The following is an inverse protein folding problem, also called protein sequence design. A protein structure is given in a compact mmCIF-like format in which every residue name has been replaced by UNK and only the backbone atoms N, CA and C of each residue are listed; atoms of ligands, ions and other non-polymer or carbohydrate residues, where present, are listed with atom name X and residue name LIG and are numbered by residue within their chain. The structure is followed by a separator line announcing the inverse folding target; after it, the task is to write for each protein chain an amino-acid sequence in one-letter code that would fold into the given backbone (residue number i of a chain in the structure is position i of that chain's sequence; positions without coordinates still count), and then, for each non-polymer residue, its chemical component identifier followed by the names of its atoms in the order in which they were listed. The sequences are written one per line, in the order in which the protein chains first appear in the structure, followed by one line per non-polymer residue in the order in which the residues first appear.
data_IF_310731928476
#
_entry.id   IF_310731928476
#
_cell.length_a   1.000
_cell.length_b   1.000
_cell.length_c   1.000
_cell.angle_alpha   90.00
_cell.angle_beta   90.00
_cell.angle_gamma   90.00
#
_symmetry.space_group_name_H-M   'P 1'
#
loop_
_entity.id
_entity.type
_entity.pdbx_description
1 polymer ?
#
# COMPACT_ATOMS: atom_id res chain seq x y z
N UNK A 1 -43.23 54.65 5.23
CA UNK A 1 -43.48 53.58 4.49
C UNK A 1 -42.36 52.28 4.01
N UNK A 2 -42.10 51.69 4.70
CA UNK A 2 -41.09 50.69 4.34
C UNK A 2 -41.07 49.25 4.15
N UNK A 3 -41.05 49.27 2.52
CA UNK A 3 -41.40 48.31 1.91
C UNK A 3 -40.16 46.94 2.24
N UNK A 4 -41.37 45.82 2.54
CA UNK A 4 -40.46 44.65 3.07
C UNK A 4 -40.17 43.75 1.93
N UNK A 5 -39.09 42.94 1.45
CA UNK A 5 -39.19 42.50 0.27
C UNK A 5 -39.53 40.79 0.50
N UNK A 6 -40.02 40.58 -0.58
CA UNK A 6 -40.52 39.25 -0.61
C UNK A 6 -39.66 38.21 -0.70
N UNK A 7 -39.43 37.31 -0.15
CA UNK A 7 -38.60 35.98 -0.40
C UNK A 7 -38.81 35.20 -1.65
N UNK A 8 -38.50 35.07 -2.36
CA UNK A 8 -37.79 34.15 -3.39
C UNK A 8 -37.86 32.94 -3.35
N UNK A 9 -38.91 31.84 -3.54
CA UNK A 9 -38.99 30.32 -3.69
C UNK A 9 -37.52 29.46 -4.28
N UNK A 10 -37.22 29.02 -3.12
CA UNK A 10 -35.94 28.13 -2.98
C UNK A 10 -36.39 26.44 -3.65
N UNK A 11 -36.51 26.67 -5.56
CA UNK A 11 -36.92 25.11 -5.64
C UNK A 11 -35.65 24.07 -4.87
N UNK A 12 -35.90 23.16 -4.11
CA UNK A 12 -34.74 21.99 -4.00
C UNK A 12 -34.30 21.41 -5.12
N UNK A 13 -33.11 21.31 -5.30
CA UNK A 13 -32.19 20.92 -6.64
C UNK A 13 -32.31 19.85 -5.98
N UNK A 14 -33.14 18.46 -6.58
CA UNK A 14 -33.11 17.17 -7.06
C UNK A 14 -31.14 16.55 -7.02
N UNK A 15 -31.02 15.96 -6.14
CA UNK A 15 -29.65 15.25 -6.41
C UNK A 15 -29.67 14.60 -7.13
N UNK A 16 -28.82 14.30 -8.19
CA UNK A 16 -29.04 13.18 -9.51
C UNK A 16 -28.84 11.57 -8.87
N UNK A 17 -29.47 11.05 -9.28
CA UNK A 17 -29.89 9.68 -8.48
C UNK A 17 -28.62 9.16 -8.01
N UNK A 18 -29.04 8.10 -7.34
CA UNK A 18 -28.34 7.14 -6.58
C UNK A 18 -28.95 5.72 -7.28
N UNK A 19 -27.56 5.74 -8.38
CA UNK A 19 -27.84 4.30 -9.22
C UNK A 19 -27.74 2.99 -8.01
N UNK A 20 -28.61 2.07 -7.89
CA UNK A 20 -28.35 0.78 -7.17
C UNK A 20 -26.66 0.18 -7.23
N UNK A 21 -26.15 0.63 -6.26
CA UNK A 21 -24.68 -0.24 -5.52
C UNK A 21 -25.11 -1.35 -5.94
N UNK A 22 -24.26 -2.31 -7.00
CA UNK A 22 -24.43 -3.61 -6.86
C UNK A 22 -23.23 -3.92 -6.01
N UNK A 23 -23.52 -4.99 -4.75
CA UNK A 23 -22.90 -5.20 -3.76
C UNK A 23 -21.61 -5.96 -4.26
N UNK A 24 -20.29 -5.33 -3.92
CA UNK A 24 -19.69 -6.48 -4.17
C UNK A 24 -19.47 -7.41 -3.59
N UNK A 25 -19.69 -8.28 -5.08
CA UNK A 25 -19.92 -9.68 -3.92
C UNK A 25 -18.88 -10.59 -2.78
N UNK A 26 -19.40 -10.81 -1.61
CA UNK A 26 -18.42 -11.25 -0.49
C UNK A 26 -17.43 -11.79 -0.99
N UNK A 27 -16.54 -11.75 -0.58
CA UNK A 27 -15.28 -12.65 -0.71
C UNK A 27 -15.98 -14.43 -0.63
N UNK A 28 -16.06 -15.32 -1.22
CA UNK A 28 -16.59 -16.18 -1.01
C UNK A 28 -15.91 -17.00 0.19
N UNK A 29 -17.04 -17.39 1.21
CA UNK A 29 -16.66 -18.07 2.42
C UNK A 29 -15.38 -19.11 1.95
N UNK A 30 -15.15 -20.09 1.36
CA UNK A 30 -13.95 -20.76 1.16
C UNK A 30 -12.55 -20.14 0.66
N UNK A 31 -12.95 -18.76 0.10
CA UNK A 31 -11.21 -18.17 -0.20
C UNK A 31 -11.22 -17.20 0.98
N UNK A 32 -12.11 -17.35 1.97
CA UNK A 32 -11.75 -16.67 3.22
C UNK A 32 -11.00 -17.30 4.05
N UNK A 33 -11.29 -18.47 4.16
CA UNK A 33 -11.34 -20.09 4.93
C UNK A 33 -9.95 -20.35 4.39
N UNK A 34 -9.53 -20.07 3.41
CA UNK A 34 -8.32 -20.38 2.12
C UNK A 34 -7.29 -19.55 2.95
N UNK A 35 -7.77 -18.16 2.83
CA UNK A 35 -6.66 -16.95 3.78
C UNK A 35 -6.32 -17.86 5.09
N UNK A 36 -7.02 -18.02 5.72
CA UNK A 36 -6.91 -18.49 7.53
C UNK A 36 -6.12 -19.66 7.07
N UNK A 37 -6.11 -20.52 6.55
CA UNK A 37 -5.41 -22.01 6.27
C UNK A 37 -4.33 -21.55 5.73
N UNK A 38 -3.87 -20.85 5.13
CA UNK A 38 -2.83 -20.30 4.37
C UNK A 38 -1.59 -19.89 5.07
N UNK A 39 -2.53 -19.06 6.03
CA UNK A 39 -1.44 -17.81 7.23
C UNK A 39 -1.13 -19.36 8.15
N UNK A 40 -1.40 -20.34 8.45
CA UNK A 40 -2.05 -21.22 9.41
C UNK A 40 -0.49 -22.81 9.11
N UNK A 41 -0.25 -22.95 8.12
CA UNK A 41 0.35 -24.26 7.65
C UNK A 41 1.68 -23.39 6.38
N UNK A 42 2.85 -24.20 7.01
CA UNK A 42 3.67 -24.36 6.08
C UNK A 42 3.88 -26.03 5.67
N UNK A 43 4.60 -26.90 4.62
CA UNK A 43 5.15 -26.27 3.20
C UNK A 43 4.08 -26.18 2.57
N UNK A 44 2.87 -27.09 2.32
CA UNK A 44 1.54 -26.81 1.26
C UNK A 44 0.72 -25.80 1.74
N UNK A 45 1.15 -24.91 2.37
CA UNK A 45 0.46 -23.30 2.35
C UNK A 45 1.01 -22.56 1.44
N UNK A 46 2.22 -22.76 0.23
CA UNK A 46 2.84 -21.95 0.29
C UNK A 46 1.52 -21.91 -1.34
N UNK A 47 1.45 -22.81 -2.15
CA UNK A 47 1.00 -22.83 -2.98
C UNK A 47 -0.96 -22.16 -2.87
N UNK A 48 -1.07 -22.80 -1.54
CA UNK A 48 -2.65 -22.15 -1.25
C UNK A 48 -2.67 -20.86 -1.25
N UNK A 49 -1.73 -20.65 -0.36
CA UNK A 49 -1.43 -18.69 -0.82
C UNK A 49 -0.76 -18.33 -1.97
N UNK A 50 -0.46 -18.85 -3.08
CA UNK A 50 -0.83 -18.39 -4.26
C UNK A 50 -1.77 -17.82 -5.04
N UNK A 51 -2.65 -19.37 -4.53
CA UNK A 51 -4.16 -19.58 -5.48
C UNK A 51 -4.97 -17.93 -4.66
N UNK A 52 -4.75 -18.07 -2.86
CA UNK A 52 -5.30 -17.49 -2.56
C UNK A 52 -4.99 -15.54 -2.55
N UNK A 53 -3.88 -15.40 -3.00
CA UNK A 53 -3.17 -14.20 -3.27
C UNK A 53 -3.40 -13.46 -4.88
N UNK A 54 -3.74 -14.56 -5.55
CA UNK A 54 -4.14 -14.41 -7.07
C UNK A 54 -5.25 -14.34 -7.36
N UNK A 55 -6.52 -14.53 -6.58
CA UNK A 55 -7.63 -14.47 -6.40
C UNK A 55 -8.00 -13.03 -5.61
N UNK A 56 -7.09 -12.74 -4.72
CA UNK A 56 -7.56 -11.43 -4.11
C UNK A 56 -6.92 -10.45 -4.78
N UNK A 57 -6.02 -10.28 -5.81
CA UNK A 57 -5.28 -9.57 -6.54
C UNK A 57 -6.44 -9.54 -8.10
N UNK A 58 -6.78 -10.70 -8.63
CA UNK A 58 -7.97 -10.63 -9.48
C UNK A 58 -9.07 -9.94 -9.15
N UNK A 59 -9.69 -10.14 -7.84
CA UNK A 59 -11.33 -9.51 -7.23
C UNK A 59 -10.37 -7.94 -6.99
N UNK A 60 -9.31 -7.29 -6.65
CA UNK A 60 -8.74 -5.92 -6.39
C UNK A 60 -9.10 -5.64 -7.95
N UNK A 61 -8.62 -6.22 -8.97
CA UNK A 61 -8.15 -5.94 -10.01
C UNK A 61 -9.40 -5.24 -10.96
N UNK A 62 -10.67 -6.01 -10.69
CA UNK A 62 -11.76 -6.09 -11.21
C UNK A 62 -12.44 -4.40 -10.24
N UNK A 63 -12.34 -4.37 -9.01
CA UNK A 63 -12.75 -3.22 -8.78
C UNK A 63 -12.04 -2.10 -8.92
N UNK A 64 -10.83 -2.18 -9.31
CA UNK A 64 -9.59 -0.63 -9.54
C UNK A 64 -10.08 -0.63 -10.99
N UNK A 65 -10.40 -1.70 -12.14
CA UNK A 65 -11.02 -1.23 -13.43
C UNK A 65 -12.32 -0.60 -13.49
N UNK A 66 -13.14 -0.62 -12.19
CA UNK A 66 -14.51 -0.25 -12.95
C UNK A 66 -14.26 1.62 -12.38
N UNK A 67 -13.78 1.89 -12.05
CA UNK A 67 -13.12 3.80 -12.15
C UNK A 67 -14.22 4.34 -10.98
N UNK A 68 -14.65 3.87 -10.21
CA UNK A 68 -15.92 4.04 -9.48
C UNK A 68 -15.50 5.22 -9.17
N UNK A 69 -16.68 6.46 -8.41
CA UNK A 69 -16.81 8.02 -8.43
C UNK A 69 -15.73 7.97 -6.91
N UNK A 70 -15.97 6.94 -6.03
CA UNK A 70 -15.01 6.75 -4.74
C UNK A 70 -13.72 6.50 -4.92
N UNK A 71 -13.17 6.13 -5.97
CA UNK A 71 -12.34 5.12 -6.27
C UNK A 71 -10.76 6.32 -5.65
N UNK A 72 -10.73 7.21 -5.69
CA UNK A 72 -9.74 8.27 -4.97
C UNK A 72 -9.63 8.33 -3.79
N UNK A 73 -11.22 8.39 -3.19
CA UNK A 73 -11.27 8.66 -1.80
C UNK A 73 -10.27 7.69 -1.17
N UNK A 74 -10.73 6.16 -1.83
CA UNK A 74 -10.30 4.90 -1.16
C UNK A 74 -9.09 4.93 -0.95
N UNK A 75 -8.26 5.34 -2.42
CA UNK A 75 -6.49 5.53 -2.54
C UNK A 75 -6.00 6.53 -1.56
N UNK A 76 -6.86 7.28 -1.56
CA UNK A 76 -5.82 8.08 -0.25
C UNK A 76 -6.35 8.20 1.18
N UNK A 77 -7.05 7.33 1.47
CA UNK A 77 -7.26 6.69 2.98
C UNK A 77 -6.14 5.33 3.21
N UNK A 78 -6.31 4.19 1.76
CA UNK A 78 -4.90 3.65 1.97
C UNK A 78 -4.02 4.12 2.02
N UNK A 79 -3.58 5.25 1.12
CA UNK A 79 -2.18 5.91 1.12
C UNK A 79 -2.23 6.66 3.05
N UNK A 80 -3.06 7.21 3.49
CA UNK A 80 -3.27 7.59 4.88
C UNK A 80 -2.41 6.56 5.79
N UNK A 81 -3.29 5.24 5.56
CA UNK A 81 -3.07 4.10 6.87
C UNK A 81 -1.72 3.74 6.65
N UNK A 82 -0.94 3.62 5.42
CA UNK A 82 0.39 3.37 5.32
C UNK A 82 1.45 4.19 5.43
N UNK A 83 0.64 5.70 5.35
CA UNK A 83 1.36 6.73 6.19
C UNK A 83 1.63 6.82 7.38
N UNK A 84 0.88 6.14 8.49
CA UNK A 84 0.62 6.05 9.71
C UNK A 84 1.37 5.06 10.15
N UNK A 85 1.63 3.65 9.40
CA UNK A 85 2.02 2.43 9.30
C UNK A 85 3.98 3.19 9.46
N UNK A 86 4.03 3.50 8.70
CA UNK A 86 5.51 4.34 8.06
C UNK A 86 5.87 5.05 9.20
N UNK A 87 5.16 6.35 10.05
CA UNK A 87 5.25 6.59 11.08
C UNK A 87 5.47 5.91 12.26
N UNK A 88 4.78 4.61 12.63
CA UNK A 88 5.47 3.67 13.40
C UNK A 88 6.55 2.83 13.35
N UNK A 89 6.68 2.94 12.22
CA UNK A 89 7.96 1.88 11.66
C UNK A 89 9.14 2.81 11.72
N UNK A 90 8.77 4.46 11.83
CA UNK A 90 10.15 5.00 11.94
C UNK A 90 9.84 5.58 13.80
N UNK A 91 9.40 4.76 14.76
CA UNK A 91 9.45 5.23 15.69
C UNK A 91 8.67 6.61 16.30
N UNK A 92 8.02 6.94 15.31
CA UNK A 92 6.74 8.16 15.66
C UNK A 92 5.53 7.43 16.62
N UNK A 93 5.02 8.64 16.80
CA UNK A 93 3.67 8.51 17.56
C UNK A 93 2.57 9.03 16.62
N UNK A 94 2.51 9.23 16.14
CA UNK A 94 1.45 10.18 14.75
C UNK A 94 0.56 9.37 14.60
N UNK A 95 -0.66 9.12 14.84
CA UNK A 95 -1.47 8.77 13.89
C UNK A 95 -2.13 9.07 12.69
N UNK A 96 -2.94 8.26 12.28
CA UNK A 96 -3.71 8.78 10.58
C UNK A 96 -4.52 10.66 10.99
N UNK A 97 -5.10 10.56 12.31
CA UNK A 97 -5.67 12.02 12.45
C UNK A 97 -4.27 13.04 12.56
N UNK A 98 -3.27 12.89 13.27
CA UNK A 98 -2.50 13.68 13.49
C UNK A 98 -1.28 13.78 12.13
N UNK A 99 -1.56 13.28 11.70
CA UNK A 99 -1.24 13.16 9.89
C UNK A 99 -2.07 13.52 9.19
N UNK A 100 -3.27 13.43 9.32
CA UNK A 100 -4.21 14.67 8.63
C UNK A 100 -4.36 15.97 8.45
N UNK A 101 -3.65 16.25 10.34
CA UNK A 101 -3.88 17.74 10.57
C UNK A 101 -2.59 18.21 10.66
N UNK A 102 -1.67 17.31 10.37
CA UNK A 102 -0.07 18.07 9.96
C UNK A 102 -0.35 18.55 8.17
N UNK A 103 -0.25 17.94 7.45
CA UNK A 103 -0.82 18.04 5.85
C UNK A 103 -2.00 18.99 5.85
N UNK A 104 -3.43 19.15 6.26
CA UNK A 104 -4.15 19.88 6.45
C UNK A 104 -4.76 21.02 6.83
N UNK A 105 -3.72 21.22 7.87
CA UNK A 105 -3.61 22.58 8.57
C UNK A 105 -2.62 23.23 8.21
N UNK A 106 -1.09 22.61 7.35
CA UNK A 106 0.03 23.49 6.42
C UNK A 106 -0.55 24.28 5.31
N UNK A 107 0.06 25.38 5.68
CA UNK A 107 -0.40 26.12 4.11
C UNK A 107 0.36 25.34 2.70
N UNK A 108 -0.32 25.41 1.66
CA UNK A 108 0.30 24.74 0.30
C UNK A 108 2.12 25.23 0.09
N UNK A 109 2.49 24.58 -0.16
CA UNK A 109 4.42 25.00 -0.06
C UNK A 109 4.96 25.02 1.18
N UNK A 110 4.18 25.16 2.19
CA UNK A 110 5.23 25.10 3.75
C UNK A 110 5.58 23.69 4.08
N UNK A 111 6.48 23.56 4.98
CA UNK A 111 6.96 22.44 5.38
C UNK A 111 6.09 21.59 6.48
N UNK A 112 5.69 20.44 5.96
CA UNK A 112 4.28 19.70 6.87
C UNK A 112 4.94 18.89 8.30
N UNK A 113 6.29 19.33 8.50
CA UNK A 113 7.14 18.18 9.41
C UNK A 113 7.48 17.19 8.79
N UNK A 114 8.33 15.98 9.76
CA UNK A 114 8.58 15.10 9.20
C UNK A 114 7.40 14.08 9.32
N UNK A 115 6.77 13.93 9.94
CA UNK A 115 5.25 12.57 10.01
C UNK A 115 4.65 13.35 8.77
N UNK A 116 3.84 14.85 8.74
CA UNK A 116 3.45 15.28 7.24
C UNK A 116 4.06 14.65 6.11
N UNK A 117 5.26 14.47 6.26
CA UNK A 117 5.96 14.30 4.79
C UNK A 117 5.94 12.77 3.91
N UNK A 118 5.89 11.75 5.18
CA UNK A 118 5.68 10.35 5.07
C UNK A 118 3.97 10.09 4.14
N UNK A 119 2.89 11.09 4.73
CA UNK A 119 1.99 11.20 3.92
C UNK A 119 1.88 11.74 2.64
N UNK A 120 2.61 13.02 2.22
CA UNK A 120 3.26 13.42 1.24
C UNK A 120 3.39 12.03 0.45
N UNK A 121 4.73 11.19 0.50
CA UNK A 121 4.73 10.26 0.06
C UNK A 121 4.11 9.18 -0.37
N UNK A 122 2.96 8.54 0.31
CA UNK A 122 1.89 7.52 -0.11
C UNK A 122 1.00 8.51 -0.53
N UNK A 123 0.50 9.69 -0.70
CA UNK A 123 0.21 10.81 -1.45
C UNK A 123 -0.11 10.91 -2.93
N UNK A 124 1.23 10.73 -2.76
CA UNK A 124 1.99 10.88 -4.16
C UNK A 124 1.86 9.81 -5.27
N UNK A 125 1.88 8.76 -3.80
CA UNK A 125 1.99 7.17 -4.74
C UNK A 125 0.27 6.89 -5.27
N UNK A 126 -0.90 7.53 -4.55
CA UNK A 126 -1.80 7.48 -4.45
C UNK A 126 -2.61 8.31 -5.70
N UNK A 127 -1.77 9.66 -5.90
CA UNK A 127 -2.32 10.72 -6.97
C UNK A 127 -1.62 10.77 -8.09
N UNK A 128 -0.32 10.39 -8.43
CA UNK A 128 0.25 10.27 -9.59
C UNK A 128 0.05 9.34 -10.75
N UNK A 129 0.08 9.52 -11.92
CA UNK A 129 -0.13 8.15 -12.84
C UNK A 129 0.90 7.27 -12.44
N UNK A 130 0.71 5.91 -13.12
CA UNK A 130 1.47 5.03 -12.72
C UNK A 130 2.60 5.25 -14.05
N UNK A 131 2.50 5.57 -14.63
CA UNK A 131 3.19 5.71 -15.70
C UNK A 131 4.68 6.56 -15.40
N UNK A 132 4.21 7.96 -14.17
CA UNK A 132 5.20 8.49 -13.77
C UNK A 132 5.95 8.32 -12.29
N UNK A 133 5.25 7.64 -11.78
CA UNK A 133 5.87 6.77 -10.49
C UNK A 133 7.27 6.53 -10.39
N UNK A 134 7.83 5.58 -11.28
CA UNK A 134 9.32 5.26 -11.30
C UNK A 134 10.32 5.99 -12.03
N UNK A 135 9.93 7.19 -12.66
CA UNK A 135 10.86 8.05 -12.76
C UNK A 135 12.19 9.02 -11.72
N UNK A 136 13.00 8.71 -12.01
CA UNK A 136 14.50 9.08 -11.02
C UNK A 136 13.78 10.64 -10.46
N UNK A 137 13.13 11.76 -10.88
CA UNK A 137 12.66 12.58 -10.31
C UNK A 137 11.69 12.36 -9.50
N UNK A 138 10.33 11.08 -9.39
CA UNK A 138 9.38 10.41 -8.29
C UNK A 138 10.15 10.39 -7.14
N UNK A 139 11.37 9.08 -7.61
CA UNK A 139 11.71 8.67 -6.74
C UNK A 139 12.86 9.54 -5.73
N UNK A 140 13.47 10.06 -6.09
CA UNK A 140 14.34 11.00 -5.23
C UNK A 140 13.43 11.85 -4.40
N UNK A 141 12.34 12.25 -5.00
CA UNK A 141 11.65 13.30 -4.07
C UNK A 141 10.82 12.02 -2.94
N UNK A 142 10.37 10.83 -3.27
CA UNK A 142 9.73 9.96 -1.97
C UNK A 142 10.75 9.92 -1.38
N UNK A 143 12.27 9.67 -1.80
CA UNK A 143 12.97 9.23 -1.02
C UNK A 143 13.30 10.45 0.50
N UNK A 144 13.05 11.70 0.07
CA UNK A 144 13.51 13.32 0.76
C UNK A 144 12.66 13.18 1.24
N UNK A 145 11.05 12.60 1.14
CA UNK A 145 9.85 12.68 1.63
C UNK A 145 9.98 10.89 2.72
N UNK A 146 10.48 10.28 2.96
CA UNK A 146 10.81 9.46 4.00
C UNK A 146 12.26 9.70 4.52
N UNK A 147 12.37 10.60 4.56
CA UNK A 147 13.63 11.05 5.49
C UNK A 147 14.99 10.68 4.89
N UNK A 148 15.29 10.41 3.61
CA UNK A 148 16.80 10.27 3.33
C UNK A 148 17.63 10.67 2.81
N UNK A 149 18.50 10.68 2.50
CA UNK A 149 19.66 11.92 2.10
C UNK A 149 19.80 11.66 0.74
N UNK A 150 19.69 13.05 -0.50
CA UNK A 150 19.52 12.76 -1.73
C UNK A 150 20.62 11.96 -2.04
N UNK A 151 20.87 11.13 -2.94
CA UNK A 151 21.92 10.42 -3.83
C UNK A 151 21.14 10.14 -4.96
N UNK A 152 21.66 11.51 -6.40
CA UNK A 152 20.70 11.16 -7.56
C UNK A 152 21.47 9.55 -8.00
N UNK A 153 22.68 9.52 -7.95
CA UNK A 153 23.87 7.80 -8.44
C UNK A 153 22.84 6.97 -8.12
N UNK A 154 22.25 6.66 -6.40
CA UNK A 154 21.82 6.15 -5.45
C UNK A 154 20.36 5.48 -6.15
N UNK A 155 19.49 6.93 -6.97
CA UNK A 155 18.26 7.55 -7.20
C UNK A 155 17.91 6.47 -9.21
N UNK A 156 19.05 7.16 -9.84
CA UNK A 156 19.21 6.60 -11.22
C UNK A 156 19.73 4.46 -11.21
N UNK A 157 20.41 4.74 -10.79
CA UNK A 157 20.65 2.85 -10.27
C UNK A 157 19.62 2.07 -9.81
N UNK A 158 18.94 2.38 -9.19
CA UNK A 158 17.60 2.30 -8.47
C UNK A 158 16.57 2.23 -9.77
N UNK A 159 16.44 3.31 -10.14
CA UNK A 159 15.55 3.59 -11.50
C UNK A 159 15.31 2.76 -12.03
N UNK A 160 17.21 2.54 -12.53
CA UNK A 160 17.16 1.29 -14.14
C UNK A 160 17.10 -0.07 -13.50
N UNK A 161 17.04 -0.41 -12.34
CA UNK A 161 17.16 -1.56 -11.69
C UNK A 161 16.01 -1.71 -11.62
N UNK A 162 14.47 -0.81 -11.42
CA UNK A 162 13.11 -1.31 -11.26
C UNK A 162 12.83 -1.17 -12.90
N UNK A 163 13.00 -0.69 -13.50
CA UNK A 163 12.99 -0.90 -15.52
C UNK A 163 13.30 -1.97 -15.29
N UNK A 164 14.50 -2.73 -15.46
CA UNK A 164 15.25 -4.38 -15.34
C UNK A 164 13.95 -5.31 -14.60
N UNK A 165 13.57 -4.61 -13.68
CA UNK A 165 12.65 -6.05 -12.77
C UNK A 165 10.80 -5.81 -13.74
N UNK A 166 10.86 -4.43 -14.14
CA UNK A 166 9.12 -4.48 -14.73
C UNK A 166 9.14 -5.45 -16.00
N UNK A 167 10.91 -5.61 -16.88
CA UNK A 167 10.59 -6.32 -18.11
C UNK A 167 10.98 -7.63 -18.40
N UNK A 168 11.78 -7.56 -16.98
CA UNK A 168 12.76 -9.31 -17.15
C UNK A 168 11.96 -10.47 -15.70
N UNK A 169 11.03 -9.81 -14.80
CA UNK A 169 10.19 -10.66 -13.46
C UNK A 169 8.78 -10.73 -14.30
N UNK A 170 8.52 -12.30 -13.48
CA UNK A 170 7.07 -12.63 -13.28
C UNK A 170 6.61 -11.45 -11.88
N UNK A 171 5.69 -11.37 -11.92
CA UNK A 171 5.09 -10.34 -10.58
C UNK A 171 5.52 -10.90 -9.33
N UNK A 172 5.98 -12.05 -9.03
CA UNK A 172 5.89 -12.19 -7.63
C UNK A 172 7.85 -12.17 -7.61
N UNK A 173 8.58 -11.91 -8.58
CA UNK A 173 10.13 -11.77 -8.93
C UNK A 173 10.03 -10.18 -8.76
N UNK A 174 9.06 -9.24 -9.43
CA UNK A 174 9.17 -8.11 -9.45
C UNK A 174 9.20 -7.44 -8.27
N UNK A 175 7.87 -8.20 -7.44
CA UNK A 175 7.99 -7.42 -6.22
C UNK A 175 8.68 -7.75 -4.97
N UNK A 176 9.29 -8.82 -5.04
CA UNK A 176 9.92 -9.07 -4.37
C UNK A 176 11.75 -8.74 -4.91
N UNK A 177 11.74 -8.23 -6.05
CA UNK A 177 13.33 -7.68 -6.41
C UNK A 177 12.72 -5.96 -6.03
N UNK A 178 11.64 -5.55 -6.06
CA UNK A 178 11.40 -4.33 -5.12
C UNK A 178 12.38 -4.04 -3.83
N UNK A 179 11.97 -4.86 -3.33
CA UNK A 179 12.12 -5.15 -1.16
C UNK A 179 13.55 -5.42 -1.29
N UNK A 180 13.93 -6.24 -2.34
CA UNK A 180 15.21 -6.51 -2.64
C UNK A 180 16.42 -5.09 -2.92
N UNK A 181 15.83 -4.40 -3.90
CA UNK A 181 16.64 -3.36 -4.24
C UNK A 181 16.38 -2.32 -3.42
N UNK A 182 15.30 -1.96 -2.90
CA UNK A 182 15.68 -0.93 -1.90
C UNK A 182 16.36 -1.02 -0.77
N UNK A 183 16.64 -2.39 -0.09
CA UNK A 183 17.44 -3.44 0.50
C UNK A 183 18.88 -2.91 0.27
N UNK A 184 19.09 -2.96 -0.83
CA UNK A 184 20.48 -2.76 -1.44
C UNK A 184 21.07 -1.75 -1.15
N UNK A 185 20.29 -0.52 -1.64
CA UNK A 185 20.38 0.83 -1.55
C UNK A 185 20.13 1.08 -0.54
N UNK A 186 19.90 -0.02 0.34
CA UNK A 186 19.85 0.94 1.83
C UNK A 186 18.03 1.88 2.66
N UNK A 187 17.24 1.90 1.86
CA UNK A 187 16.64 2.53 2.03
C UNK A 187 15.01 2.06 2.75
N UNK A 188 15.37 0.33 3.26
CA UNK A 188 14.61 0.35 3.95
C UNK A 188 12.95 -0.13 3.30
N UNK A 189 12.41 -1.20 4.66
CA UNK A 189 11.07 -1.60 4.16
C UNK A 189 9.91 -0.38 3.38
N UNK A 190 9.74 0.42 4.11
CA UNK A 190 8.72 0.98 3.83
C UNK A 190 9.04 2.08 2.10
N UNK A 191 10.23 1.89 1.72
CA UNK A 191 10.57 2.13 0.46
C UNK A 191 10.55 1.46 -0.42
N UNK A 192 10.82 0.49 -0.22
CA UNK A 192 10.34 -1.19 -1.24
C UNK A 192 9.35 -1.51 -1.12
N UNK A 193 7.99 -1.60 -0.09
CA UNK A 193 6.22 -1.45 -0.41
C UNK A 193 5.87 -0.12 -1.18
N UNK A 194 6.44 0.86 -1.23
CA UNK A 194 6.32 1.93 -2.47
C UNK A 194 6.60 1.87 -3.43
N UNK A 195 7.71 1.40 -3.68
CA UNK A 195 8.06 0.34 -4.62
C UNK A 195 7.23 -0.63 -5.68
N UNK A 196 7.00 -1.19 -4.39
CA UNK A 196 6.33 -2.59 -5.49
C UNK A 196 4.77 -2.32 -5.60
N UNK A 197 4.30 -1.39 -4.56
CA UNK A 197 2.85 -0.63 -4.73
C UNK A 197 2.83 -0.25 -6.63
N UNK A 198 3.99 0.91 -6.93
CA UNK A 198 4.04 1.36 -7.97
C UNK A 198 4.50 0.79 -8.98
N UNK A 199 5.34 -0.76 -8.98
CA UNK A 199 5.61 -1.88 -10.22
C UNK A 199 3.83 -2.48 -10.65
N UNK A 200 3.61 -2.83 -9.36
CA UNK A 200 2.32 -3.43 -8.99
C UNK A 200 1.65 -2.94 -9.83
N UNK A 201 1.01 -1.34 -9.81
CA UNK A 201 0.14 -0.86 -10.83
C UNK A 201 0.54 -0.64 -12.13
N UNK A 202 1.73 -0.39 -12.64
CA UNK A 202 2.41 -0.62 -13.94
C UNK A 202 1.82 -1.63 -15.14
N UNK A 203 2.38 -3.03 -13.77
CA UNK A 203 2.33 -3.95 -14.55
C UNK A 203 0.41 -4.25 -15.08
N UNK A 204 -0.07 -4.16 -13.91
CA UNK A 204 -1.38 -4.58 -14.25
C UNK A 204 -2.28 -3.47 -15.23
N UNK A 205 -1.65 -2.29 -15.51
CA UNK A 205 -1.99 -1.06 -15.83
C UNK A 205 -3.00 -0.59 -15.20
N UNK A 206 -3.29 -0.13 -14.40
CA UNK A 206 -3.32 0.92 -13.45
C UNK A 206 -3.59 2.05 -13.90
N UNK A 207 -4.12 3.15 -13.76
CA UNK A 207 -4.01 4.59 -13.82
C UNK A 207 -3.24 5.03 -12.52
N UNK A 208 -3.90 4.91 -11.45
CA UNK A 208 -2.66 5.32 -10.61
C UNK A 208 -2.98 4.32 -9.15
N UNK A 209 -1.55 3.95 -8.81
CA UNK A 209 -1.45 2.77 -8.19
C UNK A 209 -2.09 2.81 -6.10
N UNK A 210 -1.99 1.60 -6.01
CA UNK A 210 -2.87 1.39 -4.69
C UNK A 210 -2.05 0.96 -3.88
N UNK A 211 -1.94 1.97 -2.51
CA UNK A 211 -1.13 1.30 -1.11
C UNK A 211 -1.35 0.34 -0.30
N UNK A 212 -1.16 -0.27 -1.10
CA UNK A 212 -1.56 -1.97 -0.38
C UNK A 212 -0.37 -2.56 0.14
N UNK A 213 1.12 -2.56 -0.24
CA UNK A 213 1.83 -3.37 0.57
C UNK A 213 2.37 -1.85 2.21
N UNK A 214 2.22 -0.76 1.90
CA UNK A 214 2.66 0.44 2.54
C UNK A 214 1.96 0.24 4.36
N UNK A 215 0.60 -0.52 4.09
CA UNK A 215 -0.36 -0.41 5.47
C UNK A 215 0.05 -1.85 5.80
N UNK A 216 0.45 -2.48 5.69
CA UNK A 216 0.92 -4.21 6.23
C UNK A 216 1.80 -3.52 7.30
N UNK A 217 1.33 -3.60 8.20
CA UNK A 217 2.23 -4.08 10.05
C UNK A 217 2.73 -5.54 9.46
N UNK A 218 4.72 -5.10 9.37
CA UNK A 218 5.42 -6.31 8.79
C UNK A 218 5.32 -7.45 9.50
N UNK A 219 5.32 -8.37 8.78
CA UNK A 219 4.87 -10.05 8.97
C UNK A 219 5.78 -10.26 10.30
N UNK A 220 5.38 -10.62 11.62
CA UNK A 220 6.30 -10.58 12.32
C UNK A 220 5.93 -12.38 12.26
N UNK A 221 7.57 -12.37 11.34
CA UNK A 221 7.71 -13.51 12.00
C UNK A 221 8.34 -13.10 13.44
N UNK A 222 7.15 -13.53 14.14
CA UNK A 222 7.24 -14.10 15.86
C UNK A 222 8.36 -14.67 15.76
N UNK A 223 9.58 -14.60 16.07
CA UNK A 223 10.24 -15.24 16.57
C UNK A 223 9.83 -16.25 17.89
N UNK A 224 9.39 -16.86 17.74
CA UNK A 224 8.61 -18.09 18.77
C UNK A 224 9.73 -18.35 19.53
N UNK A 225 10.19 -18.89 20.78
CA UNK A 225 11.13 -19.54 21.44
C UNK A 225 11.59 -20.60 21.03
N UNK A 226 12.72 -20.76 20.77
CA UNK A 226 13.12 -22.26 20.60
C UNK A 226 12.88 -23.10 21.55
N UNK A 227 12.39 -24.10 21.57
CA UNK A 227 12.09 -24.99 22.66
C UNK A 227 13.36 -25.90 22.94
N UNK A 228 14.15 -26.26 24.10
CA UNK A 228 15.20 -26.70 24.14
C UNK A 228 15.29 -27.93 23.66
N UNK A 229 16.21 -28.70 23.05
CA UNK A 229 16.69 -29.79 22.96
C UNK A 229 16.59 -31.01 23.93
N UNK A 230 15.47 -31.49 24.88
CA UNK A 230 15.31 -32.76 25.77
C UNK A 230 15.18 -33.88 24.77
N UNK A 231 16.75 -34.61 24.69
CA UNK A 231 16.83 -35.92 24.32
C UNK A 231 15.43 -36.88 24.56
N UNK A 232 15.51 -37.13 22.95
CA UNK A 232 14.46 -37.62 22.28
C UNK A 232 15.72 -39.37 22.91
N UNK A 233 14.68 -40.00 23.96
CA UNK A 233 15.26 -41.30 24.72
C UNK A 233 14.73 -42.63 23.30
N UNK A 234 15.17 -42.90 22.37
CA UNK A 234 15.14 -44.35 21.90
C UNK A 234 14.90 -45.16 22.79
N UNK A 235 13.31 -45.69 22.80
CA UNK A 235 13.24 -47.16 24.14
C UNK A 235 13.73 -48.29 22.92
N UNK A 236 14.42 -48.89 23.33
CA UNK A 236 14.93 -50.02 22.64
C UNK A 236 13.75 -51.45 23.16
N UNK A 237 12.71 -51.89 22.16
CA UNK A 237 12.31 -52.88 22.41
C UNK A 237 13.23 -54.58 21.90
N UNK A 238 13.79 -54.79 22.71
CA UNK A 238 14.30 -56.04 22.45
C UNK A 238 13.01 -56.97 22.10
N UNK A 239 13.46 -57.64 21.37
CA UNK A 239 12.83 -59.36 21.04
C UNK A 239 13.58 -60.45 21.58
#
# INVERSE_FOLDING_TARGET
MILRPKPSPRHPAQPPGTEPFAPAAPVPAWLRKAVETAQACAPKGLENAAIVAGAALGALDAVVRRHEKWAGAWRQRLALSAAAMTAKQAGRVEDESALRDAVLLTRPGDNVGPAGRFLLAWRRLAGTPAEKLLTAASIARVLENLGHVRDDKAVSDLADELRQLAVSAGTVGMLTGAFMAAKRHSFGRTVGAWLADALLAQRLGWTQAMPLMGAEGGFGLKSGPVPPLDKCHCGEHRG
#
